data_IF_761661153820
#
_entry.id   IF_761661153820
#
_cell.length_a   1.000
_cell.length_b   1.000
_cell.length_c   1.000
_cell.angle_alpha   90.00
_cell.angle_beta   90.00
_cell.angle_gamma   90.00
#
_symmetry.space_group_name_H-M   'P 1'
#
loop_
_entity.id
_entity.type
_entity.pdbx_description
1 polymer ?
#
# COMPACT_ATOMS: atom_id res chain seq x y z
N UNK A 1 -6.41 -14.90 -1.16
CA UNK A 1 -7.50 -13.94 -0.62
C UNK A 1 -7.12 -13.80 1.15
N UNK A 2 -6.40 -15.32 1.83
CA UNK A 2 -6.34 -15.07 3.08
C UNK A 2 -5.14 -14.63 3.72
N UNK A 3 -4.09 -15.20 2.58
CA UNK A 3 -2.66 -14.60 2.59
C UNK A 3 -2.91 -12.85 2.93
N UNK A 4 -3.01 -12.38 1.81
CA UNK A 4 -3.12 -10.57 1.61
C UNK A 4 -4.08 -10.49 2.82
N UNK A 5 -5.00 -10.83 3.32
CA UNK A 5 -5.87 -10.25 4.34
C UNK A 5 -4.87 -10.36 5.35
N UNK A 6 -4.04 -11.21 5.92
CA UNK A 6 -3.31 -11.36 7.20
C UNK A 6 -2.44 -10.58 6.93
N UNK A 7 -1.60 -9.89 5.58
CA UNK A 7 -0.47 -9.23 5.88
C UNK A 7 -1.06 -8.12 6.37
N UNK A 8 -1.89 -7.60 5.86
CA UNK A 8 -2.58 -6.10 6.26
C UNK A 8 -2.98 -5.88 7.09
N UNK A 9 -4.08 -7.02 7.77
CA UNK A 9 -3.59 -7.25 9.18
C UNK A 9 -2.72 -7.39 10.23
N UNK A 10 -1.79 -7.55 9.96
CA UNK A 10 -0.51 -7.53 10.55
C UNK A 10 0.01 -5.82 10.28
N UNK A 11 0.07 -5.28 8.95
CA UNK A 11 0.59 -4.15 8.86
C UNK A 11 -0.43 -2.91 10.15
N UNK A 12 -1.87 -3.29 9.81
CA UNK A 12 -2.41 -2.37 10.54
C UNK A 12 -1.94 -2.40 12.21
N UNK A 13 -2.00 -3.47 12.82
CA UNK A 13 -1.86 -3.22 13.84
C UNK A 13 -0.33 -2.82 14.47
N UNK A 14 0.69 -3.29 13.45
CA UNK A 14 1.96 -2.55 13.29
C UNK A 14 2.25 -1.16 13.29
N UNK A 15 1.01 -0.27 12.25
CA UNK A 15 0.70 0.79 12.66
C UNK A 15 -0.01 1.75 13.62
N UNK A 16 -0.76 1.08 14.02
CA UNK A 16 -1.53 1.69 15.41
C UNK A 16 -0.61 1.19 16.44
N UNK A 17 -0.02 0.72 16.97
CA UNK A 17 1.18 0.74 17.51
C UNK A 17 2.21 1.49 17.24
N UNK A 18 2.65 1.84 16.18
CA UNK A 18 3.52 3.53 15.53
C UNK A 18 2.93 4.89 16.07
N UNK A 19 1.60 4.92 15.88
CA UNK A 19 0.16 5.50 16.29
C UNK A 19 0.58 6.03 17.49
N UNK A 20 0.78 5.34 18.40
CA UNK A 20 0.68 5.26 20.45
C UNK A 20 1.99 5.85 20.30
N UNK A 21 2.93 5.23 19.96
CA UNK A 21 4.74 5.66 20.51
C UNK A 21 4.70 7.34 19.54
N UNK A 22 3.85 7.60 18.66
CA UNK A 22 4.63 8.44 17.53
C UNK A 22 3.03 9.63 17.43
N UNK A 23 2.53 10.07 18.46
CA UNK A 23 1.48 10.74 18.55
C UNK A 23 1.33 11.72 17.45
N UNK A 24 2.32 13.01 17.53
CA UNK A 24 2.47 13.91 16.27
C UNK A 24 2.52 13.23 14.82
N UNK A 25 2.68 12.04 14.76
CA UNK A 25 2.74 11.53 13.54
C UNK A 25 1.17 10.70 12.93
N UNK A 26 0.35 10.26 13.98
CA UNK A 26 -0.84 9.75 14.05
C UNK A 26 -1.33 9.56 12.64
N UNK A 27 -2.00 10.49 12.26
CA UNK A 27 -2.33 11.00 11.10
C UNK A 27 -1.60 10.72 9.88
N UNK A 28 -0.56 10.71 9.83
CA UNK A 28 0.31 9.62 8.43
C UNK A 28 -0.26 8.22 8.21
N UNK A 29 0.00 7.75 9.53
CA UNK A 29 -0.01 6.33 9.76
C UNK A 29 -1.17 6.25 9.77
N UNK A 30 -2.72 7.12 9.75
CA UNK A 30 -3.96 6.80 9.63
C UNK A 30 -4.27 6.95 8.33
N UNK A 31 -3.50 7.58 7.86
CA UNK A 31 -4.05 7.45 6.15
C UNK A 31 -2.94 6.98 5.00
N UNK A 32 -2.23 6.38 5.64
CA UNK A 32 -1.27 5.03 5.46
C UNK A 32 -2.65 3.62 5.40
N UNK A 33 -2.84 3.62 6.20
CA UNK A 33 -3.76 2.64 6.76
C UNK A 33 -4.87 2.41 5.85
N UNK A 34 -5.63 3.54 6.08
CA UNK A 34 -6.72 4.12 5.44
C UNK A 34 -6.49 3.76 3.16
N UNK A 35 -6.03 4.07 3.26
CA UNK A 35 -5.27 4.29 1.99
C UNK A 35 -4.95 2.65 1.31
N UNK A 36 -4.58 2.41 2.35
CA UNK A 36 -3.84 0.54 2.06
C UNK A 36 -5.29 -0.28 1.71
N UNK A 37 -5.98 -0.27 2.90
CA UNK A 37 -7.59 -0.97 3.42
C UNK A 37 -8.40 -0.61 1.78
N UNK A 38 -8.31 0.99 1.47
CA UNK A 38 -9.76 1.37 0.29
C UNK A 38 -9.32 0.92 -0.91
N UNK A 39 -7.55 0.98 -1.37
CA UNK A 39 -7.17 0.61 -2.61
C UNK A 39 -7.18 -0.70 -2.71
N UNK A 40 -6.93 -2.03 -1.93
CA UNK A 40 -7.39 -3.35 -1.94
C UNK A 40 -8.83 -3.41 -2.24
N UNK A 41 -9.72 -3.06 -1.17
CA UNK A 41 -11.36 -3.10 -1.45
C UNK A 41 -11.80 -2.07 -2.53
N UNK A 42 -11.34 -1.62 -3.12
CA UNK A 42 -11.64 -1.69 -4.52
C UNK A 42 -11.36 -1.50 -5.46
N UNK A 43 -10.37 -2.42 -5.29
CA UNK A 43 -9.78 -3.69 -6.67
C UNK A 43 -10.27 -4.98 -6.65
N UNK A 44 -10.45 -5.29 -5.51
CA UNK A 44 -11.13 -6.65 -4.97
C UNK A 44 -12.89 -6.68 -5.63
N UNK A 45 -13.45 -5.42 -5.35
CA UNK A 45 -14.87 -5.31 -5.54
C UNK A 45 -15.24 -5.38 -7.16
N UNK A 46 -14.03 -4.36 -7.81
CA UNK A 46 -13.93 -4.09 -9.17
C UNK A 46 -13.49 -5.76 -9.65
N UNK A 47 -12.36 -6.78 -9.28
CA UNK A 47 -12.37 -7.93 -9.88
C UNK A 47 -13.77 -8.73 -9.56
N UNK A 48 -14.84 -8.56 -8.15
CA UNK A 48 -15.84 -9.43 -8.47
C UNK A 48 -16.96 -9.18 -9.29
N UNK A 49 -17.04 -7.77 -9.23
CA UNK A 49 -18.38 -7.10 -10.32
C UNK A 49 -17.66 -7.60 -11.68
N UNK A 50 -16.50 -7.41 -11.79
CA UNK A 50 -16.45 -7.83 -13.55
C UNK A 50 -16.34 -9.14 -14.18
N UNK A 51 -15.86 -9.95 -12.71
CA UNK A 51 -16.20 -10.98 -13.03
C UNK A 51 -17.44 -12.13 -12.75
N UNK A 52 -18.36 -11.31 -12.94
CA UNK A 52 -19.83 -11.14 -13.07
C UNK A 52 -20.46 -10.98 -14.22
N UNK A 53 -20.38 -10.08 -14.95
CA UNK A 53 -19.79 -9.74 -16.63
C UNK A 53 -19.13 -10.00 -17.37
N UNK A 54 -19.05 -11.30 -17.92
CA UNK A 54 -18.01 -11.97 -19.01
C UNK A 54 -17.42 -10.73 -20.11
N UNK A 55 -18.43 -9.90 -20.59
CA UNK A 55 -18.15 -9.24 -21.85
C UNK A 55 -18.60 -7.62 -21.70
N UNK A 56 -17.60 -6.87 -21.30
CA UNK A 56 -17.13 -5.45 -21.91
C UNK A 56 -16.21 -4.84 -20.85
N UNK A 57 -14.74 -4.99 -21.48
CA UNK A 57 -13.63 -4.53 -21.43
C UNK A 57 -13.97 -3.03 -21.52
N UNK A 58 -13.90 -2.46 -19.67
CA UNK A 58 -13.42 -1.11 -19.70
C UNK A 58 -11.71 -1.90 -19.20
N UNK A 59 -11.08 -1.73 -20.24
CA UNK A 59 -9.10 -1.91 -19.76
C UNK A 59 -9.27 -0.24 -19.40
N UNK A 60 -9.51 0.28 -18.31
CA UNK A 60 -8.65 1.21 -17.32
C UNK A 60 -7.70 1.09 -16.60
N UNK A 61 -6.96 -0.27 -16.55
CA UNK A 61 -5.72 -1.00 -16.16
C UNK A 61 -4.44 0.14 -17.33
N UNK A 62 -4.96 1.58 -17.06
CA UNK A 62 -4.19 1.95 -18.32
C UNK A 62 -2.76 2.83 -17.68
N UNK A 63 -2.44 2.77 -16.76
CA UNK A 63 -1.30 3.52 -16.34
C UNK A 63 0.47 2.24 -16.00
N UNK A 64 0.62 2.55 -17.76
CA UNK A 64 1.83 1.85 -17.94
C UNK A 64 2.97 1.33 -16.26
N UNK A 65 3.00 2.58 -15.73
CA UNK A 65 3.51 2.34 -13.78
C UNK A 65 2.57 1.10 -13.55
N UNK A 66 1.18 1.48 -13.17
CA UNK A 66 1.07 0.10 -12.48
C UNK A 66 0.69 -1.34 -13.01
N UNK A 67 1.25 -1.54 -14.83
CA UNK A 67 1.26 -2.67 -15.05
C UNK A 67 2.85 -3.13 -15.12
N UNK A 68 3.49 -2.00 -14.95
CA UNK A 68 4.99 -2.67 -14.49
C UNK A 68 5.18 -3.01 -13.38
N UNK A 69 4.53 -2.45 -12.35
CA UNK A 69 4.30 -2.93 -10.90
C UNK A 69 3.54 -4.13 -10.89
N UNK A 70 2.70 -4.55 -11.26
CA UNK A 70 2.30 -5.89 -11.36
C UNK A 70 2.88 -7.04 -12.28
N UNK A 71 2.90 -6.20 -12.93
CA UNK A 71 3.74 -8.03 -14.50
C UNK A 71 5.19 -8.48 -13.52
N UNK A 72 6.01 -7.93 -12.70
CA UNK A 72 7.29 -7.96 -12.39
C UNK A 72 6.98 -8.56 -10.67
N UNK A 73 7.45 -9.96 -10.25
CA UNK A 73 6.83 -10.46 -9.27
C UNK A 73 7.72 -9.97 -8.17
N UNK A 74 9.13 -9.99 -8.36
CA UNK A 74 10.48 -9.29 -7.66
C UNK A 74 9.91 -7.85 -7.02
N UNK A 75 9.47 -6.93 -8.09
CA UNK A 75 9.16 -5.59 -7.82
C UNK A 75 8.30 -5.62 -6.65
N UNK A 76 7.01 -6.29 -7.06
CA UNK A 76 5.98 -6.46 -6.04
C UNK A 76 6.76 -7.03 -4.17
N UNK A 77 7.53 -7.86 -4.73
CA UNK A 77 8.14 -8.69 -3.27
C UNK A 77 8.86 -7.55 -2.38
N UNK A 78 9.61 -6.87 -3.41
CA UNK A 78 10.37 -5.75 -2.79
C UNK A 78 9.74 -4.50 -2.55
N UNK A 79 8.29 -4.24 -2.64
CA UNK A 79 8.00 -2.97 -2.35
C UNK A 79 6.92 -3.46 -1.59
N UNK A 80 6.60 -4.52 -0.97
CA UNK A 80 5.95 -4.99 0.28
C UNK A 80 7.22 -5.20 1.15
N UNK A 81 8.28 -6.05 0.97
CA UNK A 81 9.30 -6.49 2.64
C UNK A 81 10.08 -5.00 2.78
N UNK A 82 10.15 -3.49 1.81
CA UNK A 82 10.75 -2.82 1.56
C UNK A 82 10.05 -1.96 2.63
N UNK A 83 8.20 -1.88 2.31
CA UNK A 83 7.60 -1.25 3.27
C UNK A 83 7.07 -1.89 4.71
N UNK A 84 7.07 -3.12 4.89
CA UNK A 84 6.70 -3.61 6.37
C UNK A 84 8.20 -3.43 6.87
N UNK A 85 9.84 -3.32 6.24
CA UNK A 85 10.73 -2.81 6.95
C UNK A 85 10.91 -1.68 7.26
N UNK A 86 10.25 -0.70 6.59
CA UNK A 86 9.95 0.66 7.28
C UNK A 86 9.53 0.77 8.31
N UNK A 87 8.53 0.60 8.53
CA UNK A 87 7.73 0.27 10.00
C UNK A 87 8.31 -0.15 10.59
N UNK A 88 8.77 -1.50 10.50
CA UNK A 88 9.39 -2.26 11.72
C UNK A 88 10.64 -1.68 12.11
N UNK A 89 11.25 -0.90 10.99
CA UNK A 89 12.68 -0.19 11.59
C UNK A 89 11.98 0.95 12.26
N UNK A 90 11.42 2.03 11.96
CA UNK A 90 10.77 2.59 12.34
C UNK A 90 10.60 2.60 13.99
N UNK A 91 9.81 1.25 14.53
CA UNK A 91 8.87 0.62 15.30
C UNK A 91 10.70 0.08 16.38
N UNK A 92 11.57 0.13 15.61
CA UNK A 92 13.17 -0.72 16.33
C UNK A 92 13.87 0.81 16.89
N UNK A 93 13.57 1.53 16.05
CA UNK A 93 14.00 3.18 16.68
C UNK A 93 13.74 3.59 17.92
N UNK A 94 12.61 3.46 18.23
CA UNK A 94 11.67 3.69 19.16
C UNK A 94 12.45 3.29 20.49
N UNK A 95 13.20 2.18 20.48
CA UNK A 95 13.74 1.12 21.74
C UNK A 95 15.53 1.67 21.52
N UNK A 96 16.11 1.39 20.51
CA UNK A 96 17.18 1.99 20.12
C UNK A 96 17.95 2.07 18.26
N UNK A 97 18.99 2.92 18.37
CA UNK A 97 19.57 3.00 17.27
C UNK A 97 20.19 1.92 16.77
N UNK A 98 20.47 0.62 17.50
CA UNK A 98 20.74 -0.87 17.03
C UNK A 98 22.09 -0.81 16.95
N UNK A 99 22.82 -2.09 16.78
CA UNK A 99 24.26 -2.15 16.65
C UNK A 99 25.09 -0.69 15.74
N UNK A 100 26.69 -0.10 16.34
CA UNK A 100 26.68 1.18 15.74
C UNK A 100 27.79 0.56 14.54
N UNK A 101 27.04 0.73 12.85
CA UNK A 101 28.09 -0.08 12.27
C UNK A 101 29.21 0.83 11.80
N UNK A 102 28.90 2.21 11.65
CA UNK A 102 29.64 3.88 11.27
C UNK A 102 30.22 3.83 12.40
N UNK A 103 31.28 4.40 13.32
CA UNK A 103 31.76 4.98 14.70
C UNK A 103 31.24 6.43 14.40
N UNK A 104 29.98 7.01 14.85
CA UNK A 104 29.92 8.01 14.97
C UNK A 104 28.67 8.82 14.73
N UNK A 105 27.72 8.07 13.28
CA UNK A 105 27.48 8.58 12.01
C UNK A 105 25.72 8.23 12.26
N UNK A 106 25.91 7.03 12.39
CA UNK A 106 24.17 6.44 12.38
C UNK A 106 24.46 4.87 13.04
N UNK A 107 23.12 4.14 13.52
CA UNK A 107 23.16 3.12 13.90
C UNK A 107 22.24 2.36 12.26
N UNK A 108 22.60 0.86 13.03
CA UNK A 108 22.33 -0.08 11.84
C UNK A 108 20.46 0.27 11.48
N UNK A 109 19.47 0.84 12.12
CA UNK A 109 18.35 0.52 12.16
C UNK A 109 17.83 2.09 11.54
N UNK A 110 18.56 3.14 11.50
CA UNK A 110 18.45 4.57 11.01
C UNK A 110 18.99 4.20 9.12
N UNK A 111 19.74 3.40 9.81
CA UNK A 111 20.86 3.04 7.62
C UNK A 111 19.48 2.71 7.02
N UNK A 112 18.77 1.55 7.65
CA UNK A 112 18.22 0.68 6.95
C UNK A 112 16.61 1.10 6.56
N UNK A 113 16.49 1.98 7.80
CA UNK A 113 15.13 3.08 7.77
C UNK A 113 15.15 4.35 6.22
N UNK A 114 16.39 4.41 6.10
CA UNK A 114 16.94 5.74 4.93
C UNK A 114 16.50 5.03 3.55
N UNK A 115 16.75 3.82 3.52
CA UNK A 115 17.06 3.39 2.31
C UNK A 115 15.52 2.62 2.16
N UNK A 116 14.70 2.27 3.36
CA UNK A 116 13.36 1.61 3.11
C UNK A 116 12.12 2.95 2.77
N UNK A 117 13.08 4.15 3.23
CA UNK A 117 11.59 4.97 3.03
C UNK A 117 11.71 5.86 1.78
N UNK A 118 12.36 5.88 0.73
CA UNK A 118 12.10 5.90 -0.67
C UNK A 118 11.22 4.87 -1.45
N UNK A 119 11.07 3.42 -0.43
CA UNK A 119 10.79 2.19 -1.40
C UNK A 119 9.34 2.69 -0.70
N UNK A 120 8.91 2.56 0.58
CA UNK A 120 7.68 3.09 1.14
C UNK A 120 7.09 3.94 0.78
N UNK A 121 7.53 4.96 0.14
CA UNK A 121 6.90 6.51 -0.43
C UNK A 121 6.63 6.41 -1.73
N UNK A 122 7.23 5.68 -2.67
CA UNK A 122 7.08 5.14 -3.94
C UNK A 122 5.41 4.16 -3.82
N UNK A 123 5.79 3.19 -2.90
CA UNK A 123 4.67 2.28 -2.54
C UNK A 123 3.48 3.35 -2.40
N UNK A 124 3.23 4.00 -1.67
CA UNK A 124 2.31 4.74 -1.05
C UNK A 124 1.65 5.81 -2.15
N UNK A 125 2.44 6.14 -3.27
CA UNK A 125 2.03 7.01 -4.22
C UNK A 125 1.36 6.15 -5.59
N UNK A 126 2.07 4.64 -5.55
CA UNK A 126 1.58 3.84 -6.55
C UNK A 126 0.23 3.30 -5.99
N UNK A 127 0.00 3.61 -4.71
CA UNK A 127 -1.26 2.95 -4.20
C UNK A 127 -2.43 3.94 -4.17
N UNK A 128 -2.12 5.31 -4.03
CA UNK A 128 -2.73 6.44 -4.05
C UNK A 128 -3.43 6.59 -5.86
N UNK A 129 -2.43 6.36 -6.77
CA UNK A 129 -3.19 6.18 -8.15
C UNK A 129 -3.98 5.18 -8.34
N UNK A 130 -3.68 4.02 -7.72
CA UNK A 130 -4.21 3.10 -8.17
C UNK A 130 -5.99 3.00 -7.39
N UNK A 131 -5.57 3.83 -6.14
CA UNK A 131 -7.09 4.09 -5.55
C UNK A 131 -8.07 4.78 -6.64
N UNK A 132 -7.20 6.28 -6.72
CA UNK A 132 -7.54 7.20 -7.93
C UNK A 132 -8.54 6.32 -8.88
N UNK A 133 -7.40 5.67 -9.89
CA UNK A 133 -7.61 5.05 -10.94
C UNK A 133 -9.37 3.89 -10.50
N UNK A 134 -9.20 3.09 -9.70
CA UNK A 134 -10.10 2.31 -9.51
C UNK A 134 -11.24 2.57 -9.06
N UNK A 135 -11.20 4.03 -8.34
CA UNK A 135 -12.52 4.58 -7.90
C UNK A 135 -13.29 5.41 -9.10
N UNK A 136 -12.82 6.00 -10.05
CA UNK A 136 -13.27 6.12 -11.32
C UNK A 136 -14.00 5.69 -12.43
N UNK A 137 -13.06 4.00 -12.19
CA UNK A 137 -13.71 2.93 -12.96
C UNK A 137 -14.90 2.29 -12.46
N UNK A 138 -14.93 2.25 -10.84
CA UNK A 138 -16.41 1.99 -10.21
C UNK A 138 -17.16 2.91 -10.61
N UNK A 139 -16.84 4.25 -10.42
CA UNK A 139 -17.72 5.34 -11.26
C UNK A 139 -18.91 5.11 -12.85
N UNK A 140 -18.08 4.88 -13.15
CA UNK A 140 -18.63 4.94 -14.95
C UNK A 140 -18.85 2.99 -15.16
N UNK A 141 -18.55 2.15 -13.96
CA UNK A 141 -19.30 0.90 -13.69
C UNK A 141 -20.93 1.07 -12.95
N UNK A 142 -21.34 1.99 -12.60
CA UNK A 142 -22.03 1.78 -11.80
C UNK A 142 -23.20 3.14 -12.48
N UNK A 143 -22.53 4.01 -13.06
CA UNK A 143 -23.05 4.65 -14.23
C UNK A 143 -23.71 3.91 -15.28
N UNK A 144 -22.75 3.54 -15.89
CA UNK A 144 -23.28 2.15 -16.77
C UNK A 144 -24.45 1.25 -16.26
N UNK A 145 -24.64 0.40 -15.39
CA UNK A 145 -25.43 -0.22 -14.89
C UNK A 145 -26.87 0.50 -14.10
N UNK A 146 -26.58 2.06 -14.22
CA UNK A 146 -27.80 2.67 -14.34
C UNK A 146 -28.84 3.40 -15.57
N UNK A 147 -27.73 3.04 -16.44
CA UNK A 147 -28.15 3.54 -17.64
C UNK A 147 -28.83 2.62 -18.57
N UNK A 148 -28.13 0.97 -17.84
CA UNK A 148 -29.00 0.27 -18.62
C UNK A 148 -30.88 -0.29 -18.02
N UNK A 149 -30.93 0.44 -16.80
CA UNK A 149 -32.53 0.08 -16.10
C UNK A 149 -33.49 1.51 -16.47
N UNK A 150 -33.01 2.38 -17.11
CA UNK A 150 -33.69 3.18 -17.65
C UNK A 150 -34.18 2.92 -19.25
#
# INVERSE_FOLDING_TARGET
MLDMLTDRCTTMCLLVNLAMLYPESALWFQLSMSLDVASHWLHLHSTVVKGGESHKSIDLTGNRILRVYYNSRPVLFIMCAGNELFYCMLYLLCFGEGPEILSGYAGLYRLILWVCTPIALTKSFISLIHLVSASCNMAALDAAERAKKI
#
